data_IF_868571130061
#
_entry.id   IF_868571130061
#
_cell.length_a   1.000
_cell.length_b   1.000
_cell.length_c   1.000
_cell.angle_alpha   90.00
_cell.angle_beta   90.00
_cell.angle_gamma   90.00
#
_symmetry.space_group_name_H-M   'P 1'
#
loop_
_entity.id
_entity.type
_entity.pdbx_description
1 polymer ?
#
# COMPACT_ATOMS: atom_id res chain seq x y z
N UNK A 1 24.41 -8.15 54.42
CA UNK A 1 23.18 -8.30 53.55
C UNK A 1 23.38 -7.22 52.78
N UNK A 2 23.83 -7.09 51.47
CA UNK A 2 23.61 -6.00 50.34
C UNK A 2 22.26 -5.80 49.73
N UNK A 3 22.17 -4.69 49.99
CA UNK A 3 20.43 -4.27 49.49
C UNK A 3 20.94 -4.52 47.89
N UNK A 4 19.73 -5.18 47.26
CA UNK A 4 19.81 -5.16 46.12
C UNK A 4 19.46 -3.97 45.53
N UNK A 5 19.90 -3.11 44.70
CA UNK A 5 19.60 -1.90 43.86
C UNK A 5 18.58 -2.17 42.65
N UNK A 6 17.21 -2.23 42.32
CA UNK A 6 17.04 -2.52 41.63
C UNK A 6 17.09 -1.49 40.53
N UNK A 7 17.81 -1.34 39.65
CA UNK A 7 17.71 -0.43 38.45
C UNK A 7 16.54 -0.45 38.08
N UNK A 8 16.34 1.22 38.46
CA UNK A 8 14.97 1.51 37.48
C UNK A 8 15.42 1.46 35.91
N UNK A 9 14.93 0.29 34.87
CA UNK A 9 14.84 1.07 33.93
C UNK A 9 14.32 2.01 32.99
N UNK A 10 14.73 2.98 33.24
CA UNK A 10 14.17 3.68 32.30
C UNK A 10 13.41 3.80 31.16
N UNK A 11 12.13 3.61 30.66
CA UNK A 11 11.48 3.50 30.03
C UNK A 11 11.53 4.68 28.39
N UNK A 12 12.09 4.12 28.14
CA UNK A 12 11.90 5.46 26.56
C UNK A 12 11.04 4.62 25.47
N UNK A 13 10.06 5.45 25.55
CA UNK A 13 9.07 5.60 24.22
C UNK A 13 9.54 6.08 22.88
N UNK A 14 8.94 5.48 21.80
CA UNK A 14 8.58 6.24 20.71
C UNK A 14 7.27 6.70 20.80
N UNK A 15 7.03 8.15 20.20
CA UNK A 15 5.99 8.44 20.18
C UNK A 15 5.50 8.92 18.70
N UNK A 16 4.58 7.68 17.75
CA UNK A 16 4.23 8.45 16.71
C UNK A 16 3.29 8.80 16.60
N UNK A 17 2.73 9.82 16.56
CA UNK A 17 1.33 10.64 16.26
C UNK A 17 1.48 10.72 14.64
N UNK A 18 0.48 10.40 13.90
CA UNK A 18 0.16 10.37 12.82
C UNK A 18 -1.62 10.94 13.07
N UNK A 19 -1.38 12.18 12.21
CA UNK A 19 -3.29 12.74 11.54
C UNK A 19 -2.86 12.11 10.02
N UNK A 20 -3.74 11.23 9.92
CA UNK A 20 -4.60 10.95 8.35
C UNK A 20 -5.38 11.75 7.60
N UNK A 21 -4.78 12.84 6.68
CA UNK A 21 -5.94 13.16 5.76
C UNK A 21 -6.41 11.95 4.85
N UNK A 22 -7.46 11.73 5.25
CA UNK A 22 -8.14 10.53 4.42
C UNK A 22 -8.78 11.60 3.08
N UNK A 23 -9.05 12.82 3.42
CA UNK A 23 -9.74 13.45 1.99
C UNK A 23 -8.59 15.04 2.34
N UNK A 24 -8.23 15.46 1.12
CA UNK A 24 -8.01 16.97 1.03
C UNK A 24 -8.90 17.78 0.98
N UNK A 25 -8.74 18.69 1.89
CA UNK A 25 -9.27 19.67 2.15
C UNK A 25 -9.96 20.98 0.63
N UNK A 26 -9.20 20.16 -0.55
CA UNK A 26 -10.03 20.76 -1.67
C UNK A 26 -11.79 20.54 -1.50
N UNK A 27 -12.70 21.73 -1.73
CA UNK A 27 -13.32 22.08 -2.14
C UNK A 27 -13.42 21.84 -3.62
N UNK A 28 -14.08 20.81 -3.94
CA UNK A 28 -15.33 19.97 -3.24
C UNK A 28 -14.41 18.73 -3.36
N UNK A 29 -14.17 18.18 -1.89
CA UNK A 29 -13.96 17.49 -1.18
C UNK A 29 -14.50 16.14 -0.32
N UNK A 30 -14.17 14.71 -0.30
CA UNK A 30 -15.00 13.98 -0.01
C UNK A 30 -15.11 13.45 1.15
N UNK A 31 -14.56 14.03 2.41
CA UNK A 31 -14.46 14.08 3.74
C UNK A 31 -14.57 14.94 5.05
N UNK A 32 -15.43 14.90 5.61
CA UNK A 32 -15.61 15.72 6.86
C UNK A 32 -15.21 15.57 8.09
N UNK A 33 -14.24 14.06 8.31
CA UNK A 33 -14.39 13.61 8.96
C UNK A 33 -12.58 13.46 9.76
N UNK A 34 -12.02 13.70 10.71
CA UNK A 34 -10.84 13.68 10.74
C UNK A 34 -10.36 12.36 11.99
N UNK A 35 -9.82 11.24 12.11
CA UNK A 35 -8.89 10.64 13.06
C UNK A 35 -7.67 10.68 13.18
N UNK A 36 -7.36 11.27 14.65
CA UNK A 36 -6.08 11.34 15.38
C UNK A 36 -5.66 9.66 15.92
N UNK A 37 -5.02 9.46 15.52
CA UNK A 37 -4.15 8.11 15.88
C UNK A 37 -2.64 8.24 16.30
N UNK A 38 -2.83 8.17 17.56
CA UNK A 38 -1.30 7.96 18.12
C UNK A 38 -0.74 6.85 18.51
N UNK A 39 0.46 5.89 18.16
CA UNK A 39 0.43 4.56 18.52
C UNK A 39 2.12 4.95 19.57
N UNK A 40 2.12 4.46 20.24
CA UNK A 40 3.28 4.64 21.50
C UNK A 40 3.73 3.31 21.79
N UNK A 41 4.85 2.98 21.09
CA UNK A 41 5.96 1.71 20.92
C UNK A 41 6.47 2.02 22.25
N UNK A 42 7.01 1.16 22.85
CA UNK A 42 8.80 0.93 23.42
C UNK A 42 10.18 0.80 22.64
N UNK A 43 10.78 1.73 22.97
CA UNK A 43 11.90 1.96 22.01
C UNK A 43 12.70 0.49 22.04
N UNK A 44 13.11 -0.03 23.46
CA UNK A 44 13.17 -1.38 23.33
C UNK A 44 12.26 -2.50 22.12
N UNK A 45 11.22 -2.10 21.60
CA UNK A 45 10.21 -3.48 21.04
C UNK A 45 10.45 -3.13 19.45
N UNK A 46 10.58 -1.48 19.62
CA UNK A 46 10.89 -0.96 18.06
C UNK A 46 11.41 -1.80 17.02
N UNK A 47 12.53 -2.42 16.90
CA UNK A 47 12.83 -3.04 15.74
C UNK A 47 12.99 -4.24 15.39
N UNK A 48 11.77 -5.10 16.78
CA UNK A 48 11.29 -6.37 16.58
C UNK A 48 9.99 -5.97 15.81
N UNK A 49 9.37 -4.53 16.06
CA UNK A 49 8.00 -4.86 15.58
C UNK A 49 8.32 -4.27 14.09
N UNK A 50 9.58 -3.89 13.87
CA UNK A 50 9.71 -3.61 12.43
C UNK A 50 9.98 -4.68 11.29
N UNK A 51 10.92 -5.71 12.33
CA UNK A 51 11.32 -7.13 11.54
C UNK A 51 10.08 -7.92 11.33
N UNK A 52 9.41 -7.95 12.46
CA UNK A 52 7.65 -8.56 12.50
C UNK A 52 6.97 -8.21 10.83
N UNK A 53 7.13 -6.77 10.67
CA UNK A 53 6.58 -6.13 9.44
C UNK A 53 7.05 -6.98 8.66
N UNK A 54 8.05 -6.31 8.22
CA UNK A 54 8.89 -6.83 7.01
C UNK A 54 8.90 -8.28 6.83
N UNK A 55 8.53 -9.15 7.68
CA UNK A 55 8.33 -10.32 7.85
C UNK A 55 7.00 -10.85 7.35
N UNK A 56 5.97 -9.86 7.51
CA UNK A 56 4.77 -10.25 7.43
C UNK A 56 4.62 -9.49 5.59
N UNK A 57 5.56 -8.71 5.60
CA UNK A 57 5.45 -7.91 3.82
C UNK A 57 5.81 -8.97 3.04
N UNK A 58 7.33 -9.28 3.69
CA UNK A 58 7.91 -10.55 2.33
C UNK A 58 6.61 -11.74 2.21
N UNK A 59 5.76 -12.45 3.08
CA UNK A 59 4.91 -13.20 2.13
C UNK A 59 3.80 -12.91 1.25
N UNK A 60 3.67 -11.59 1.23
CA UNK A 60 3.09 -10.94 -0.02
C UNK A 60 3.92 -10.78 -0.96
N UNK A 61 5.54 -10.25 -0.63
CA UNK A 61 6.02 -10.32 -1.73
C UNK A 61 5.92 -8.40 -1.88
N UNK A 62 5.83 -7.96 -0.78
CA UNK A 62 5.75 -6.62 -0.70
C UNK A 62 6.85 -5.65 0.25
N UNK A 63 8.08 -6.36 0.33
CA UNK A 63 9.00 -6.24 1.17
C UNK A 63 9.37 -4.29 1.06
N UNK A 64 9.99 -4.26 -0.54
CA UNK A 64 9.91 -3.17 -0.51
C UNK A 64 8.81 -1.74 -1.17
N UNK A 65 7.44 -2.34 -0.40
CA UNK A 65 6.63 -1.34 -0.69
C UNK A 65 5.78 -0.54 0.13
N UNK A 66 5.56 0.43 0.02
CA UNK A 66 4.91 1.10 1.52
C UNK A 66 3.27 0.53 0.94
N UNK A 67 2.73 0.18 2.46
CA UNK A 67 1.16 -0.53 2.58
C UNK A 67 0.49 0.80 2.46
N UNK A 68 -0.51 0.55 1.44
CA UNK A 68 -1.99 1.21 1.29
C UNK A 68 -3.15 0.16 1.57
N UNK A 69 -3.54 0.25 2.85
CA UNK A 69 -4.64 -0.51 2.59
C UNK A 69 -5.73 -0.94 1.96
N UNK A 70 -6.07 0.55 1.33
CA UNK A 70 -6.94 0.49 0.17
C UNK A 70 -6.47 0.05 -0.79
N UNK A 71 -5.09 0.24 -0.96
CA UNK A 71 -4.94 -0.87 -2.48
C UNK A 71 -5.12 -2.01 -2.51
N UNK A 72 -4.62 -2.58 -0.80
CA UNK A 72 -4.74 -4.21 -0.80
C UNK A 72 -6.23 -4.93 -1.10
N UNK A 73 -6.78 -4.01 -0.36
CA UNK A 73 -8.42 -4.64 0.01
C UNK A 73 -8.94 -4.55 -1.26
N UNK A 74 -8.34 -3.60 -3.12
CA UNK A 74 -9.13 -3.00 -3.95
C UNK A 74 -9.27 -4.24 -5.20
N UNK A 75 -10.24 -4.82 -5.77
CA UNK A 75 -10.42 -5.12 -6.56
C UNK A 75 -9.48 -4.85 -8.25
N UNK A 76 -8.96 -5.69 -8.56
CA UNK A 76 -8.38 -4.95 -10.22
C UNK A 76 -9.21 -5.95 -11.11
N UNK A 77 -9.62 -5.02 -11.88
CA UNK A 77 -10.33 -5.62 -13.20
C UNK A 77 -9.30 -6.44 -13.92
N UNK A 78 -7.63 -6.40 -14.08
CA UNK A 78 -6.72 -6.87 -14.50
C UNK A 78 -7.14 -8.51 -14.39
N UNK A 79 -7.79 -8.40 -12.78
CA UNK A 79 -7.10 -9.80 -12.22
C UNK A 79 -8.36 -10.82 -13.31
N UNK A 80 -9.58 -10.51 -13.01
CA UNK A 80 -10.41 -11.36 -13.94
C UNK A 80 -10.65 -11.60 -15.11
N UNK A 81 -9.90 -10.49 -15.94
CA UNK A 81 -9.60 -11.22 -17.61
C UNK A 81 -8.57 -12.08 -17.41
N UNK A 82 -7.77 -12.82 -16.47
CA UNK A 82 -6.59 -13.86 -16.59
C UNK A 82 -7.36 -14.58 -16.09
N UNK A 83 -7.50 -15.94 -17.46
CA UNK A 83 -8.25 -17.27 -16.74
C UNK A 83 -7.31 -17.65 -15.70
N UNK A 84 -7.68 -18.36 -14.65
CA UNK A 84 -7.10 -19.30 -13.17
C UNK A 84 -6.43 -18.58 -12.95
N UNK A 85 -6.26 -17.30 -12.61
CA UNK A 85 -5.53 -15.97 -12.14
C UNK A 85 -5.09 -16.43 -10.72
N UNK A 86 -5.73 -17.32 -9.41
CA UNK A 86 -5.20 -17.69 -8.64
C UNK A 86 -4.62 -18.67 -8.70
N UNK A 87 -4.29 -19.86 -9.43
CA UNK A 87 -3.46 -20.77 -9.66
C UNK A 87 -2.01 -19.70 -10.12
N UNK A 88 -2.11 -19.05 -10.38
CA UNK A 88 -0.56 -18.62 -11.12
C UNK A 88 0.28 -18.37 -10.11
N UNK A 89 1.93 -18.21 -10.25
CA UNK A 89 2.68 -17.89 -9.30
C UNK A 89 2.82 -16.26 -9.51
N UNK A 90 3.22 -15.81 -8.48
CA UNK A 90 3.27 -14.06 -8.10
C UNK A 90 4.03 -13.51 -9.43
N UNK A 91 5.24 -13.84 -10.09
CA UNK A 91 5.32 -13.36 -11.01
C UNK A 91 4.81 -13.60 -12.37
N UNK A 92 4.17 -14.77 -12.52
CA UNK A 92 2.89 -14.72 -13.75
C UNK A 92 2.05 -14.03 -13.54
N UNK A 93 1.52 -13.84 -12.38
CA UNK A 93 0.25 -12.51 -12.19
C UNK A 93 1.06 -11.30 -12.53
N UNK A 94 1.97 -11.31 -12.15
CA UNK A 94 2.17 -9.70 -12.39
C UNK A 94 2.68 -9.36 -14.18
N UNK A 95 3.21 -10.31 -14.64
CA UNK A 95 3.71 -10.33 -16.14
C UNK A 95 1.81 -9.94 -17.24
N UNK A 96 1.47 -11.12 -16.58
CA UNK A 96 0.07 -11.07 -16.66
C UNK A 96 -0.85 -9.61 -16.97
N UNK A 97 -0.84 -9.39 -15.59
CA UNK A 97 -1.72 -8.29 -15.62
C UNK A 97 -0.78 -6.93 -16.18
N UNK A 98 0.61 -6.90 -16.16
CA UNK A 98 1.40 -6.03 -16.64
C UNK A 98 0.81 -6.17 -18.21
N UNK A 99 0.86 -6.97 -18.59
CA UNK A 99 0.61 -6.78 -20.09
C UNK A 99 -0.81 -6.31 -20.63
N UNK A 100 -1.81 -6.67 -20.15
CA UNK A 100 -3.52 -5.95 -20.12
C UNK A 100 -2.96 -4.40 -19.76
N UNK A 101 -2.03 -3.83 -18.47
CA UNK A 101 -2.34 -2.51 -18.71
C UNK A 101 -1.63 -2.12 -20.14
N UNK A 102 -0.73 -2.64 -20.18
CA UNK A 102 0.11 -2.32 -21.19
C UNK A 102 -0.95 -1.95 -22.66
N UNK A 103 -1.39 -2.66 -22.67
CA UNK A 103 -2.80 -2.68 -24.31
C UNK A 103 -3.47 -1.96 -24.28
N UNK A 104 -4.03 -1.99 -22.50
CA UNK A 104 -5.24 -0.41 -22.22
C UNK A 104 -4.77 0.72 -22.49
N UNK A 105 -3.13 0.78 -22.42
CA UNK A 105 -2.34 2.38 -22.01
C UNK A 105 -2.16 2.55 -23.41
N UNK A 106 -1.69 1.72 -24.37
CA UNK A 106 -1.71 1.86 -25.61
C UNK A 106 -3.13 2.27 -26.19
N UNK A 107 -4.12 1.76 -26.11
CA UNK A 107 -5.61 1.34 -26.83
C UNK A 107 -6.16 3.09 -26.46
N UNK A 108 -5.84 3.26 -25.27
CA UNK A 108 -6.25 4.98 -24.93
C UNK A 108 -5.32 6.22 -25.59
N UNK A 109 -3.80 5.84 -25.84
CA UNK A 109 -3.34 6.89 -26.64
C UNK A 109 -3.36 7.05 -28.20
N UNK A 110 -4.04 5.53 -29.11
CA UNK A 110 -4.20 5.86 -30.02
C UNK A 110 -6.06 6.48 -30.26
N UNK A 111 -6.96 6.67 -29.35
CA UNK A 111 -7.98 6.55 -29.03
C UNK A 111 -8.40 8.37 -29.58
N UNK A 112 -8.49 8.66 -30.36
CA UNK A 112 -8.63 9.87 -30.73
C UNK A 112 -10.86 10.33 -30.17
N UNK A 113 -10.49 10.76 -29.04
CA UNK A 113 -11.78 11.32 -28.62
C UNK A 113 -11.49 11.96 -27.19
N UNK A 114 -12.02 13.12 -27.12
CA UNK A 114 -11.73 14.66 -26.63
C UNK A 114 -11.63 14.68 -25.49
N UNK A 115 -12.05 13.27 -24.57
CA UNK A 115 -11.24 13.31 -23.26
C UNK A 115 -9.71 12.14 -22.96
N UNK A 116 -9.50 11.53 -24.13
CA UNK A 116 -8.47 10.40 -24.07
C UNK A 116 -7.44 10.94 -23.17
N UNK A 117 -6.79 11.72 -23.54
CA UNK A 117 -5.41 11.89 -23.03
C UNK A 117 -5.62 12.25 -21.54
N UNK A 118 -6.78 12.79 -20.86
CA UNK A 118 -6.50 13.04 -19.72
C UNK A 118 -6.67 11.55 -19.15
N UNK A 119 -7.81 11.19 -19.56
CA UNK A 119 -8.13 9.45 -18.82
C UNK A 119 -6.83 8.29 -19.25
N UNK A 120 -5.87 9.11 -20.27
CA UNK A 120 -4.61 7.86 -20.25
C UNK A 120 -3.71 8.34 -19.37
N UNK A 121 -3.76 9.85 -18.62
CA UNK A 121 -2.62 10.41 -17.72
C UNK A 121 -3.32 10.13 -16.71
N UNK A 122 -4.62 9.54 -16.04
CA UNK A 122 -5.33 9.07 -14.93
C UNK A 122 -4.57 8.17 -14.28
N UNK A 123 -5.16 6.75 -15.74
CA UNK A 123 -4.90 5.69 -15.79
C UNK A 123 -3.25 5.37 -15.79
N UNK A 124 -2.33 5.80 -16.24
CA UNK A 124 -1.20 5.78 -15.95
C UNK A 124 -0.74 5.68 -14.51
N UNK A 125 -1.18 7.19 -13.90
CA UNK A 125 -0.99 7.63 -12.35
C UNK A 125 -1.80 6.71 -11.63
N UNK A 126 -2.72 5.64 -11.86
CA UNK A 126 -3.37 4.81 -11.35
C UNK A 126 -2.68 3.37 -11.09
N UNK A 127 -2.22 3.00 -12.15
CA UNK A 127 -1.76 1.80 -12.37
C UNK A 127 -0.11 1.70 -11.58
N UNK A 128 0.61 3.09 -12.12
CA UNK A 128 1.92 3.32 -10.82
C UNK A 128 1.73 2.95 -9.40
N UNK A 129 0.87 4.03 -9.21
CA UNK A 129 0.60 3.78 -7.93
C UNK A 129 0.20 2.47 -7.09
N UNK A 130 -0.85 1.75 -8.13
CA UNK A 130 -1.32 -0.13 -7.35
C UNK A 130 -0.04 -1.01 -8.14
N UNK A 131 0.82 -0.81 -8.79
CA UNK A 131 1.75 -2.12 -9.21
C UNK A 131 2.21 -2.87 -8.50
N UNK A 132 2.41 -2.13 -6.78
CA UNK A 132 2.87 -3.41 -5.60
C UNK A 132 2.24 -4.44 -5.80
N UNK A 133 0.38 -3.94 -6.50
CA UNK A 133 -0.10 -4.52 -5.19
C UNK A 133 -0.86 -5.84 -6.23
N UNK A 134 -0.84 -5.30 -7.60
CA UNK A 134 -1.67 -6.15 -8.46
C UNK A 134 -2.08 -7.63 -8.67
N UNK A 135 -0.50 -8.50 -7.77
CA UNK A 135 -0.43 -9.84 -7.90
C UNK A 135 -1.34 -10.52 -6.68
N UNK A 136 -1.91 -9.45 -5.89
CA UNK A 136 -2.84 -10.22 -4.79
C UNK A 136 -4.12 -10.61 -4.86
N UNK A 137 -4.73 -11.32 -4.09
CA UNK A 137 -5.41 -12.29 -3.97
C UNK A 137 -6.22 -12.68 -2.93
#
# INVERSE_FOLDING_TARGET
MRLKVSKAQSLFFMHICYIDESGTSDIPGNTSHFILAGLSIPVSVWKNCDKDIELIKAKYNLQNSEIHTGWILRPYIEQNAILNFEKLGILQRKIQVSQLRKSELLSLQKKNAPNSHKQYKQTKKNYKNTEAYIHLT
#
